data_IF_329246022464
#
_entry.id   IF_329246022464
#
_cell.length_a   1.000
_cell.length_b   1.000
_cell.length_c   1.000
_cell.angle_alpha   90.00
_cell.angle_beta   90.00
_cell.angle_gamma   90.00
#
_symmetry.space_group_name_H-M   'P 1'
#
loop_
_entity.id
_entity.type
_entity.pdbx_description
1 polymer ?
#
# COMPACT_ATOMS: atom_id res chain seq x y z
N UNK A 1 5.92 12.40 15.79
CA UNK A 1 5.86 13.48 16.09
C UNK A 1 7.22 13.65 16.32
N UNK A 2 7.57 15.31 15.45
CA UNK A 2 8.86 15.46 15.15
C UNK A 2 8.87 16.61 16.11
N UNK A 3 9.78 17.10 16.58
CA UNK A 3 10.04 18.24 17.78
C UNK A 3 11.46 19.23 17.27
N UNK A 4 11.14 20.26 17.05
CA UNK A 4 12.37 20.84 16.72
C UNK A 4 12.67 22.31 17.96
N UNK A 5 13.92 22.10 18.61
CA UNK A 5 14.07 22.77 19.97
C UNK A 5 15.28 23.81 19.88
N UNK A 6 15.24 24.87 20.17
CA UNK A 6 16.56 25.62 20.56
C UNK A 6 16.73 26.58 18.87
N UNK A 7 15.13 26.54 18.12
CA UNK A 7 14.96 27.15 16.83
C UNK A 7 15.27 29.47 17.93
N UNK A 8 15.92 29.80 16.84
CA UNK A 8 15.70 31.19 16.41
C UNK A 8 14.82 32.19 16.21
N UNK A 9 14.75 33.41 16.54
CA UNK A 9 13.40 34.01 16.06
C UNK A 9 13.40 34.20 14.87
N UNK A 10 12.64 34.05 14.22
CA UNK A 10 12.10 34.03 12.66
C UNK A 10 11.27 32.95 12.01
N UNK A 11 11.60 33.26 10.72
CA UNK A 11 10.51 32.30 9.76
C UNK A 11 11.00 30.98 8.98
N UNK A 12 10.23 29.99 8.98
CA UNK A 12 10.41 28.72 9.27
C UNK A 12 10.02 28.25 7.85
N UNK A 13 10.44 27.35 6.79
CA UNK A 13 9.47 26.58 5.57
C UNK A 13 9.56 25.56 6.75
N UNK A 14 8.11 24.21 6.93
CA UNK A 14 8.28 23.47 7.18
C UNK A 14 8.09 22.47 5.93
N UNK A 15 9.02 21.20 5.50
CA UNK A 15 8.80 20.85 4.43
C UNK A 15 9.02 19.19 4.86
N UNK A 16 7.43 18.35 4.51
CA UNK A 16 7.68 16.93 4.76
C UNK A 16 8.81 15.98 3.78
N UNK A 17 9.89 15.78 3.92
CA UNK A 17 11.13 14.87 3.37
C UNK A 17 10.78 13.50 3.16
N UNK A 18 10.28 12.71 3.72
CA UNK A 18 9.45 11.36 3.69
C UNK A 18 8.17 11.28 4.29
N UNK A 19 7.70 10.78 3.61
CA UNK A 19 6.27 9.99 3.83
C UNK A 19 6.18 8.56 4.36
N UNK A 20 4.94 8.11 4.48
CA UNK A 20 5.06 6.28 4.89
C UNK A 20 4.23 5.67 3.50
N UNK A 21 4.22 4.48 3.40
CA UNK A 21 3.77 4.09 2.29
C UNK A 21 2.24 3.84 1.88
N UNK A 22 1.51 4.57 2.84
CA UNK A 22 0.33 4.60 2.93
C UNK A 22 -0.14 6.20 2.68
N UNK A 23 0.49 6.86 2.31
CA UNK A 23 0.57 8.59 2.00
C UNK A 23 0.30 8.37 0.78
N UNK A 24 -1.02 8.93 0.02
CA UNK A 24 -1.12 9.38 -1.41
C UNK A 24 -0.60 10.51 -1.95
N UNK A 25 -1.28 11.81 -0.79
CA UNK A 25 -0.78 13.01 -0.82
C UNK A 25 0.13 13.56 0.36
N UNK A 26 1.36 13.90 0.20
CA UNK A 26 2.16 14.29 1.16
C UNK A 26 1.30 16.13 1.89
N UNK A 27 1.50 16.05 2.89
CA UNK A 27 1.26 17.54 3.14
C UNK A 27 1.85 18.43 2.41
N UNK A 28 1.37 19.86 1.75
CA UNK A 28 1.85 20.76 1.36
C UNK A 28 3.07 21.67 2.33
N UNK A 29 4.21 22.27 2.01
CA UNK A 29 5.17 22.92 2.66
C UNK A 29 4.38 24.15 3.62
N UNK A 30 4.70 24.67 4.45
CA UNK A 30 4.05 26.11 5.49
C UNK A 30 5.04 26.16 5.82
N UNK A 31 4.66 27.58 5.87
CA UNK A 31 5.01 28.59 6.79
C UNK A 31 5.17 29.03 8.14
N UNK A 32 5.95 29.13 9.22
CA UNK A 32 6.14 29.11 10.71
C UNK A 32 7.01 30.10 11.08
N UNK A 33 6.14 30.84 11.50
CA UNK A 33 7.10 31.52 12.64
C UNK A 33 7.53 31.61 13.88
N UNK A 34 8.22 31.99 14.18
CA UNK A 34 8.95 31.93 16.06
C UNK A 34 9.17 33.58 16.50
N UNK A 35 8.54 33.30 17.21
CA UNK A 35 7.40 33.49 18.12
C UNK A 35 6.58 33.65 16.92
N UNK A 36 4.89 32.69 17.54
CA UNK A 36 4.07 33.10 16.61
C UNK A 36 2.99 34.49 17.59
N UNK A 37 1.75 34.57 17.56
CA UNK A 37 0.85 35.42 18.02
C UNK A 37 -0.02 34.29 18.47
N UNK A 38 -0.83 34.45 19.68
CA UNK A 38 -1.81 33.52 20.02
C UNK A 38 -2.96 34.34 18.70
N UNK A 39 -4.07 33.56 18.85
CA UNK A 39 -5.62 34.08 17.69
C UNK A 39 -5.99 35.15 18.17
N UNK A 40 -6.03 36.20 19.30
CA UNK A 40 -6.28 37.07 19.46
C UNK A 40 -5.23 38.12 19.61
N UNK A 41 -4.36 37.98 19.29
CA UNK A 41 -3.17 38.89 19.12
C UNK A 41 -2.66 39.30 20.03
N UNK A 42 -3.12 38.62 21.57
CA UNK A 42 -2.59 39.72 22.52
C UNK A 42 -1.20 38.63 23.24
N UNK A 43 -1.01 38.17 22.92
CA UNK A 43 0.27 37.21 23.28
C UNK A 43 1.30 36.89 22.69
N UNK A 44 2.53 36.26 22.71
CA UNK A 44 3.43 35.69 21.74
C UNK A 44 3.14 34.08 22.30
N UNK A 45 3.16 33.42 21.67
CA UNK A 45 3.55 31.54 21.35
C UNK A 45 4.98 31.06 20.91
N UNK A 46 5.55 30.91 21.95
CA UNK A 46 7.07 30.25 21.49
C UNK A 46 7.08 28.79 22.07
N UNK A 47 6.53 27.84 22.23
CA UNK A 47 5.54 27.03 22.20
C UNK A 47 4.48 26.40 21.06
N UNK A 48 5.14 26.30 19.98
CA UNK A 48 4.02 26.19 18.51
C UNK A 48 3.50 24.62 18.55
N UNK A 49 2.68 24.15 18.50
CA UNK A 49 2.20 22.79 17.48
C UNK A 49 1.56 22.84 16.50
N UNK A 50 2.07 22.32 15.61
CA UNK A 50 0.99 22.17 14.49
C UNK A 50 0.97 20.97 13.88
N UNK A 51 -0.30 20.74 13.13
CA UNK A 51 -1.06 18.94 12.96
C UNK A 51 -1.07 19.18 11.66
N UNK A 52 -0.24 18.97 10.66
CA UNK A 52 -0.27 18.61 9.46
C UNK A 52 -0.60 17.48 9.06
N UNK A 53 -1.66 17.47 8.31
CA UNK A 53 -2.18 16.34 7.72
C UNK A 53 -2.03 15.72 5.89
N UNK A 54 -1.30 14.31 6.14
CA UNK A 54 -1.57 13.77 5.13
C UNK A 54 -2.51 13.19 4.62
N UNK A 55 -3.00 12.72 3.01
CA UNK A 55 -4.00 12.15 2.68
C UNK A 55 -3.35 10.57 2.49
N UNK A 56 -4.62 10.14 2.95
CA UNK A 56 -3.88 8.48 3.08
C UNK A 56 -4.83 7.37 2.27
N UNK A 57 -4.54 6.26 1.36
CA UNK A 57 -5.21 5.88 0.62
C UNK A 57 -4.59 4.05 0.28
N UNK A 58 -5.61 3.31 0.30
CA UNK A 58 -5.21 1.87 0.08
C UNK A 58 -5.99 1.68 -1.12
N UNK A 59 -4.52 0.20 -1.97
CA UNK A 59 -5.29 -0.19 -3.21
C UNK A 59 -6.17 -1.28 -2.70
N UNK A 60 -7.30 -1.65 -3.44
CA UNK A 60 -7.73 -2.80 -4.01
C UNK A 60 -8.25 -3.44 -4.80
N UNK A 61 -7.31 -4.98 -4.98
CA UNK A 61 -7.35 -5.68 -6.01
C UNK A 61 -8.48 -7.04 -5.86
N UNK A 62 -8.91 -7.47 -6.85
CA UNK A 62 -9.80 -8.40 -7.17
C UNK A 62 -9.55 -9.04 -8.31
N UNK A 63 -8.78 -10.51 -7.48
CA UNK A 63 -8.80 -11.64 -8.48
C UNK A 63 -9.48 -12.72 -8.93
N UNK A 64 -9.89 -12.94 -9.98
CA UNK A 64 -10.91 -14.52 -11.08
C UNK A 64 -9.67 -14.92 -11.17
N UNK A 65 -9.93 -16.40 -10.63
CA UNK A 65 -9.15 -17.53 -11.34
C UNK A 65 -10.29 -18.51 -12.20
N UNK A 66 -9.79 -18.75 -13.96
CA UNK A 66 -10.71 -19.53 -14.14
C UNK A 66 -9.82 -20.70 -15.00
N UNK A 67 -10.10 -21.53 -15.76
CA UNK A 67 -9.85 -22.90 -16.36
C UNK A 67 -9.96 -22.38 -17.45
N UNK A 68 -8.82 -22.72 -18.13
CA UNK A 68 -9.03 -23.34 -19.86
C UNK A 68 -10.18 -23.35 -20.78
N UNK A 69 -11.02 -24.49 -19.89
CA UNK A 69 -12.18 -24.62 -20.58
C UNK A 69 -13.44 -23.93 -19.72
N UNK A 70 -14.07 -23.35 -21.00
CA UNK A 70 -15.15 -22.63 -20.73
C UNK A 70 -14.99 -21.77 -19.58
N UNK A 71 -14.09 -21.01 -19.16
CA UNK A 71 -13.84 -19.92 -18.31
C UNK A 71 -14.99 -20.86 -17.05
N UNK A 72 -14.52 -21.95 -17.20
CA UNK A 72 -15.28 -22.47 -15.59
C UNK A 72 -14.34 -21.78 -14.72
N UNK A 73 -14.82 -21.49 -13.30
CA UNK A 73 -14.19 -20.46 -12.26
C UNK A 73 -14.03 -21.55 -11.30
N UNK A 74 -12.60 -21.32 -10.56
CA UNK A 74 -11.52 -22.48 -10.17
C UNK A 74 -12.20 -22.13 -8.52
N UNK A 75 -12.38 -22.74 -7.67
CA UNK A 75 -12.31 -22.84 -6.55
C UNK A 75 -11.43 -23.22 -5.66
N UNK A 76 -11.02 -22.78 -4.18
CA UNK A 76 -10.11 -23.83 -3.65
C UNK A 76 -8.42 -23.59 -4.24
N UNK A 77 -8.16 -23.19 -5.42
CA UNK A 77 -6.91 -22.12 -5.75
C UNK A 77 -6.02 -21.34 -4.85
N UNK A 78 -5.02 -21.40 -4.05
CA UNK A 78 -4.43 -20.77 -3.22
C UNK A 78 -3.21 -19.76 -3.68
N UNK A 79 -3.42 -18.83 -3.65
CA UNK A 79 -1.89 -17.61 -3.74
C UNK A 79 -1.06 -17.31 -2.39
N UNK A 80 -0.20 -16.94 -3.04
CA UNK A 80 0.91 -15.73 -1.84
C UNK A 80 0.95 -14.66 -2.48
N UNK A 81 1.00 -14.00 -1.36
CA UNK A 81 1.19 -12.27 -1.82
C UNK A 81 2.45 -11.69 -1.18
N UNK A 82 3.52 -11.51 -2.07
CA UNK A 82 4.78 -10.24 -1.69
C UNK A 82 4.53 -9.01 -2.39
N UNK A 83 5.66 -8.61 -1.82
CA UNK A 83 5.79 -6.64 -1.67
C UNK A 83 6.79 -6.85 -2.44
N UNK A 84 7.24 -6.07 -3.35
CA UNK A 84 8.57 -5.76 -3.54
C UNK A 84 8.88 -4.21 -2.42
N UNK A 85 10.39 -4.77 -2.03
CA UNK A 85 10.98 -3.86 -1.00
C UNK A 85 11.54 -2.48 -1.79
N UNK A 86 11.42 -1.20 -1.69
CA UNK A 86 11.93 -0.37 -2.02
C UNK A 86 13.57 -0.12 -1.98
N UNK A 87 13.97 -0.60 -0.83
CA UNK A 87 14.85 -0.72 -0.32
C UNK A 87 16.46 -1.42 -1.07
N UNK A 88 15.74 -2.72 -1.12
CA UNK A 88 16.76 -3.77 -2.05
C UNK A 88 16.37 -3.99 -2.88
N UNK A 89 15.10 -3.75 -3.38
CA UNK A 89 14.38 -4.39 -4.79
C UNK A 89 14.15 -6.32 -4.51
N UNK A 90 14.17 -6.23 -3.10
CA UNK A 90 13.40 -8.43 -3.12
C UNK A 90 11.84 -8.24 -2.76
N UNK A 91 11.92 -9.50 -3.08
CA UNK A 91 10.12 -9.49 -2.63
C UNK A 91 10.35 -10.11 -0.78
N UNK A 92 9.13 -9.33 -0.24
CA UNK A 92 8.74 -9.84 1.08
C UNK A 92 7.33 -10.44 1.02
N UNK A 93 7.50 -11.18 1.97
CA UNK A 93 6.15 -11.71 1.98
C UNK A 93 5.30 -10.75 2.87
N UNK A 94 3.95 -10.70 2.60
CA UNK A 94 2.99 -10.00 2.87
C UNK A 94 2.02 -11.34 4.29
N UNK A 95 2.29 -10.96 5.43
CA UNK A 95 1.85 -11.59 6.27
C UNK A 95 0.38 -11.67 7.11
N UNK A 96 0.07 -10.12 6.75
CA UNK A 96 -1.09 -10.08 7.16
C UNK A 96 -2.13 -8.59 5.67
N UNK A 97 -3.26 -9.17 5.80
CA UNK A 97 -4.19 -8.83 4.75
C UNK A 97 -4.37 -6.88 5.16
N UNK A 98 -4.83 -6.89 6.25
CA UNK A 98 -5.02 -5.61 6.90
C UNK A 98 -3.96 -4.14 6.93
N UNK A 99 -3.09 -4.49 6.76
CA UNK A 99 -1.87 -3.72 6.79
C UNK A 99 -1.26 -3.74 5.44
N UNK A 100 -0.96 -4.64 4.60
CA UNK A 100 -0.19 -4.78 3.91
C UNK A 100 1.33 -3.74 4.00
N UNK A 101 1.66 -4.51 5.14
CA UNK A 101 2.60 -4.54 5.63
C UNK A 101 3.29 -5.75 5.66
N UNK A 102 4.95 -5.78 5.14
CA UNK A 102 6.16 -6.89 4.39
C UNK A 102 5.98 -7.30 6.07
N UNK A 103 6.45 -8.83 6.33
CA UNK A 103 7.25 -9.32 6.88
C UNK A 103 7.58 -10.03 6.29
N UNK A 104 9.19 -9.92 6.63
CA UNK A 104 10.44 -10.68 5.55
C UNK A 104 10.30 -11.89 6.32
N UNK A 105 10.07 -12.08 7.95
CA UNK A 105 10.62 -13.09 8.50
C UNK A 105 8.79 -14.27 9.17
N UNK A 106 8.12 -14.03 8.44
CA UNK A 106 6.75 -14.56 8.21
C UNK A 106 6.32 -15.03 7.33
N UNK A 107 5.40 -16.64 6.99
CA UNK A 107 5.31 -17.24 5.78
C UNK A 107 3.73 -16.14 5.31
N UNK A 108 4.11 -16.33 3.88
CA UNK A 108 3.06 -15.56 2.90
C UNK A 108 1.78 -15.70 3.45
N UNK A 109 1.00 -14.28 3.60
CA UNK A 109 -0.50 -14.83 3.67
C UNK A 109 -0.93 -15.97 2.62
N UNK A 110 -1.62 -16.93 2.94
CA UNK A 110 -2.51 -17.72 1.87
C UNK A 110 -3.05 -17.45 1.61
N UNK A 111 -3.84 -16.88 0.49
CA UNK A 111 -5.47 -16.19 -0.48
C UNK A 111 -6.31 -17.57 -1.47
N UNK A 112 -7.38 -17.87 -1.05
CA UNK A 112 -7.78 -18.76 -1.22
C UNK A 112 -9.02 -18.36 -2.43
N UNK A 113 -9.39 -18.42 -3.34
CA UNK A 113 -10.51 -18.34 -4.51
C UNK A 113 -11.58 -19.02 -3.66
N UNK A 114 -12.77 -18.09 -3.60
CA UNK A 114 -14.22 -18.57 -2.99
C UNK A 114 -14.66 -19.51 -4.43
N UNK A 115 -16.02 -20.09 -4.21
CA UNK A 115 -16.53 -20.66 -4.96
C UNK A 115 -16.79 -19.96 -6.34
N UNK A 116 -16.96 -18.42 -6.50
CA UNK A 116 -16.61 -17.64 -8.00
C UNK A 116 -15.54 -17.70 -8.42
N UNK A 117 -14.48 -18.68 -8.10
CA UNK A 117 -13.24 -18.47 -8.33
C UNK A 117 -12.26 -17.16 -7.84
N UNK A 118 -12.81 -16.26 -7.18
CA UNK A 118 -13.10 -14.67 -6.56
C UNK A 118 -11.41 -14.58 -5.23
N UNK A 119 -10.50 -13.66 -5.13
CA UNK A 119 -9.86 -13.19 -3.93
C UNK A 119 -10.37 -11.83 -4.22
N UNK A 120 -10.47 -11.25 -3.45
CA UNK A 120 -10.53 -10.10 -3.21
C UNK A 120 -9.37 -9.32 -2.18
N UNK A 121 -8.43 -8.63 -2.23
CA UNK A 121 -7.56 -7.86 -1.43
C UNK A 121 -7.22 -6.88 -1.47
N UNK A 122 -7.55 -6.24 -0.04
CA UNK A 122 -7.54 -4.65 0.43
C UNK A 122 -6.53 -4.35 1.42
N UNK A 123 -6.57 -3.21 1.52
CA UNK A 123 -5.39 -2.05 2.24
C UNK A 123 -3.81 -2.67 2.06
N UNK A 124 -3.37 -2.53 0.13
CA UNK A 124 -2.76 -2.69 -0.05
C UNK A 124 -2.44 -0.50 -0.20
N UNK A 125 -0.91 -0.59 0.30
CA UNK A 125 -0.08 0.74 0.37
C UNK A 125 0.31 0.46 -0.93
N UNK A 126 1.01 1.84 -1.50
CA UNK A 126 1.26 1.91 -2.79
C UNK A 126 2.59 1.31 -2.48
N UNK A 127 3.06 0.68 -4.09
CA UNK A 127 4.46 -0.71 -4.45
C UNK A 127 4.17 -1.08 -5.14
N UNK A 128 4.66 -2.17 -5.59
CA UNK A 128 4.95 -3.30 -6.28
C UNK A 128 4.46 -4.41 -6.06
N UNK A 129 3.54 -5.34 -6.41
CA UNK A 129 3.25 -6.45 -6.02
C UNK A 129 3.15 -7.63 -6.56
N UNK A 130 3.06 -9.42 -6.23
CA UNK A 130 2.89 -9.68 -6.78
C UNK A 130 2.41 -11.08 -6.41
N UNK A 131 1.50 -11.61 -6.80
CA UNK A 131 1.01 -12.81 -6.30
C UNK A 131 1.18 -14.48 -7.39
N UNK A 132 1.69 -15.23 -6.33
CA UNK A 132 2.29 -16.62 -6.83
C UNK A 132 1.47 -17.50 -6.48
N UNK A 133 1.10 -18.38 -7.66
CA UNK A 133 -0.01 -19.84 -7.62
C UNK A 133 0.23 -20.32 -6.46
N UNK A 134 0.51 -20.80 -4.86
CA UNK A 134 0.86 -22.00 -4.71
C UNK A 134 0.17 -23.42 -4.60
N UNK A 135 -1.29 -23.52 -4.81
CA UNK A 135 -2.09 -24.48 -5.52
C UNK A 135 -3.03 -24.14 -6.08
N UNK A 136 -3.33 -25.32 -7.14
CA UNK A 136 -4.50 -24.89 -7.99
C UNK A 136 -5.63 -25.44 -7.84
N UNK A 137 -6.11 -25.71 -6.68
CA UNK A 137 -7.18 -26.45 -6.49
C UNK A 137 -7.63 -28.11 -7.22
N UNK A 138 -8.63 -28.93 -6.80
CA UNK A 138 -8.57 -30.41 -7.05
C UNK A 138 -8.96 -30.50 -8.34
N UNK A 139 -7.98 -31.45 -9.28
CA UNK A 139 -8.33 -31.83 -10.75
C UNK A 139 -7.67 -31.08 -11.42
N UNK A 140 -6.96 -29.68 -10.77
CA UNK A 140 -6.14 -29.13 -11.71
C UNK A 140 -4.77 -29.22 -11.77
N UNK A 141 -4.35 -28.84 -13.02
CA UNK A 141 -2.76 -28.76 -13.24
C UNK A 141 -1.97 -27.58 -12.79
N UNK A 142 -1.26 -27.26 -12.76
CA UNK A 142 -0.29 -26.24 -12.02
C UNK A 142 0.44 -25.67 -13.28
N UNK A 143 0.20 -24.23 -14.16
CA UNK A 143 1.17 -24.23 -15.44
C UNK A 143 2.54 -23.44 -14.98
N UNK A 144 3.15 -23.99 -13.87
CA UNK A 144 4.47 -23.40 -13.25
C UNK A 144 4.51 -22.63 -12.28
N UNK A 145 5.41 -22.01 -12.01
CA UNK A 145 5.44 -20.84 -10.67
C UNK A 145 4.89 -19.49 -11.43
N UNK A 146 4.04 -19.44 -11.99
CA UNK A 146 3.74 -17.87 -12.65
C UNK A 146 3.00 -16.92 -11.65
N UNK A 147 4.35 -15.76 -11.57
CA UNK A 147 4.48 -14.57 -10.82
C UNK A 147 2.80 -13.87 -11.74
N UNK A 148 2.28 -13.26 -11.03
CA UNK A 148 1.64 -12.27 -11.46
C UNK A 148 1.35 -10.54 -10.84
N UNK A 149 2.60 -10.21 -11.14
CA UNK A 149 3.02 -8.59 -10.73
C UNK A 149 1.88 -7.36 -11.30
N UNK A 150 1.74 -7.08 -10.11
CA UNK A 150 0.94 -5.50 -10.36
C UNK A 150 1.13 -4.17 -9.55
N UNK A 151 0.60 -3.53 -9.69
CA UNK A 151 1.44 -2.34 -9.05
C UNK A 151 0.08 -1.25 -8.13
N UNK A 152 0.37 -0.88 -7.42
CA UNK A 152 -0.67 0.42 -6.48
C UNK A 152 0.20 1.48 -6.53
N UNK A 153 -0.54 2.09 -7.25
CA UNK A 153 0.00 3.80 -7.75
C UNK A 153 -0.58 4.46 -6.29
N UNK A 154 0.05 5.92 -6.96
CA UNK A 154 0.14 6.75 -5.23
C UNK A 154 -1.50 7.61 -4.90
N UNK A 155 -2.39 6.77 -5.74
CA UNK A 155 -3.84 7.49 -6.02
C UNK A 155 -4.53 6.51 -5.64
N UNK A 156 -3.95 5.48 -5.34
CA UNK A 156 -4.66 3.97 -5.08
C UNK A 156 -5.18 3.33 -6.18
N UNK A 157 -5.46 3.33 -7.25
CA UNK A 157 -5.09 2.52 -8.31
C UNK A 157 -4.18 1.39 -9.06
N UNK A 158 -5.04 0.52 -9.25
CA UNK A 158 -4.10 -0.53 -9.92
C UNK A 158 -3.55 -0.70 -11.08
N UNK A 159 -2.57 -0.95 -11.57
CA UNK A 159 -2.07 -1.43 -12.72
C UNK A 159 -1.72 -2.88 -12.68
N UNK A 160 -2.08 -3.60 -13.73
CA UNK A 160 -2.12 -5.20 -14.23
C UNK A 160 -1.18 -5.14 -15.83
N UNK A 161 -0.25 -5.25 -16.03
CA UNK A 161 0.39 -4.93 -17.45
C UNK A 161 0.19 -3.82 -17.43
N UNK A 162 -0.36 -3.45 -19.01
CA UNK A 162 -0.82 -1.92 -19.27
C UNK A 162 -1.90 -1.42 -19.12
N UNK A 163 -3.26 -2.09 -18.45
CA UNK A 163 -4.21 -1.51 -18.00
C UNK A 163 -4.13 -1.17 -16.60
N UNK A 164 -4.91 -0.05 -16.21
CA UNK A 164 -5.48 0.91 -14.96
C UNK A 164 -6.86 0.02 -14.39
N UNK A 165 -6.63 -1.17 -13.94
CA UNK A 165 -8.16 -1.48 -13.47
C UNK A 165 -7.90 -2.51 -11.55
N UNK A 166 -8.78 -2.51 -11.21
CA UNK A 166 -8.63 -3.53 -9.59
C UNK A 166 -8.99 -5.01 -9.93
N UNK A 167 -8.76 -5.57 -11.29
CA UNK A 167 -9.09 -6.90 -11.52
C UNK A 167 -8.09 -7.31 -12.54
N UNK A 168 -7.78 -8.62 -11.74
CA UNK A 168 -6.88 -9.20 -12.44
C UNK A 168 -7.54 -10.73 -12.96
N UNK A 169 -7.24 -11.20 -14.30
CA UNK A 169 -8.33 -12.44 -14.40
C UNK A 169 -6.82 -13.47 -15.00
N UNK A 170 -6.86 -14.35 -14.80
CA UNK A 170 -6.46 -15.57 -14.65
C UNK A 170 -6.52 -17.33 -14.77
#
# INVERSE_FOLDING_TARGET
TATFSGLELGFYVVIETTVPDAVTTPMKPFLLSVPMTTTDGSDWLYDIHVYPKNETGYGKISLEKTGVKDDEKISGATFALQKKSDADGKWINITKQSTAQGDDTGAALSLTTNNEGKITIEGLSKGEYRLIETFVGDGYIMDGATAYVFKVNADSSITYGTETNANITI
#
